data_IF_991545273216
#
_entry.id   IF_991545273216
#
_cell.length_a   1.000
_cell.length_b   1.000
_cell.length_c   1.000
_cell.angle_alpha   90.00
_cell.angle_beta   90.00
_cell.angle_gamma   90.00
#
_symmetry.space_group_name_H-M   'P 1'
#
loop_
_entity.id
_entity.type
_entity.pdbx_description
1 polymer ?
#
# COMPACT_ATOMS: atom_id res chain seq x y z
N UNK A 1 -10.30 -38.97 14.10
CA UNK A 1 -11.84 -38.61 12.85
C UNK A 1 -11.09 -37.55 11.97
N UNK A 2 -9.63 -37.73 11.16
CA UNK A 2 -9.79 -36.47 10.69
C UNK A 2 -10.12 -36.55 8.98
N UNK A 3 -11.89 -36.41 8.88
CA UNK A 3 -12.40 -36.41 8.10
C UNK A 3 -12.13 -35.11 7.17
N UNK A 4 -12.08 -35.39 6.06
CA UNK A 4 -11.64 -34.43 4.57
C UNK A 4 -12.66 -33.76 4.52
N UNK A 5 -12.67 -32.13 5.02
CA UNK A 5 -13.27 -30.99 5.20
C UNK A 5 -13.47 -31.03 3.57
N UNK A 6 -15.15 -30.74 2.63
CA UNK A 6 -15.17 -30.08 1.65
C UNK A 6 -14.39 -28.87 1.03
N UNK A 7 -14.11 -28.13 0.35
CA UNK A 7 -13.96 -27.14 -0.11
C UNK A 7 -15.20 -26.33 0.49
N UNK A 8 -16.88 -26.23 -0.27
CA UNK A 8 -17.55 -25.30 0.42
C UNK A 8 -17.25 -25.35 2.00
N UNK A 9 -17.68 -26.49 2.84
CA UNK A 9 -17.24 -26.14 4.14
C UNK A 9 -16.47 -25.25 4.73
N UNK A 10 -15.19 -25.36 4.08
CA UNK A 10 -13.65 -24.43 4.18
C UNK A 10 -14.35 -23.52 4.27
N UNK A 11 -14.72 -22.91 3.18
CA UNK A 11 -15.22 -21.93 2.75
C UNK A 11 -16.09 -21.18 3.48
N UNK A 12 -16.77 -21.76 3.69
CA UNK A 12 -17.65 -21.29 4.75
C UNK A 12 -17.70 -20.81 6.39
N UNK A 13 -16.76 -21.80 6.67
CA UNK A 13 -16.26 -21.20 8.07
C UNK A 13 -15.10 -20.53 8.04
N UNK A 14 -14.27 -20.02 6.95
CA UNK A 14 -13.43 -18.86 6.43
C UNK A 14 -14.44 -17.62 6.95
N UNK A 15 -15.60 -17.66 6.19
CA UNK A 15 -16.59 -16.39 5.89
C UNK A 15 -17.11 -15.82 7.38
N UNK A 16 -17.68 -17.33 7.93
CA UNK A 16 -18.57 -17.03 9.33
C UNK A 16 -16.92 -16.62 10.21
N UNK A 17 -15.81 -16.87 10.41
CA UNK A 17 -14.54 -15.91 10.94
C UNK A 17 -14.94 -14.21 10.48
N UNK A 18 -14.71 -14.30 9.55
CA UNK A 18 -14.82 -12.76 8.79
C UNK A 18 -16.04 -12.01 8.78
N UNK A 19 -17.19 -12.88 9.37
CA UNK A 19 -18.36 -11.53 9.96
C UNK A 19 -18.28 -12.04 11.36
N UNK A 20 -17.67 -12.54 12.04
CA UNK A 20 -17.72 -12.61 13.43
C UNK A 20 -16.75 -11.79 14.21
N UNK A 21 -17.61 -10.48 13.75
CA UNK A 21 -17.18 -9.60 14.53
C UNK A 21 -17.00 -9.57 16.17
N UNK A 22 -15.29 -9.42 16.49
CA UNK A 22 -15.04 -9.03 18.11
C UNK A 22 -14.41 -10.32 18.57
N UNK A 23 -14.44 -11.73 17.79
CA UNK A 23 -14.25 -13.17 18.15
C UNK A 23 -12.18 -13.09 17.82
N UNK A 24 -11.67 -14.30 18.57
CA UNK A 24 -10.48 -14.59 18.50
C UNK A 24 -10.61 -15.84 17.83
N UNK A 25 -9.45 -15.89 16.69
CA UNK A 25 -8.91 -16.95 16.46
C UNK A 25 -9.35 -18.02 17.13
N UNK A 26 -8.91 -18.00 18.44
CA UNK A 26 -8.67 -19.37 19.27
C UNK A 26 -9.85 -19.59 19.51
N UNK A 27 -10.61 -18.15 20.32
CA UNK A 27 -12.36 -18.95 20.54
C UNK A 27 -13.09 -19.67 19.78
N UNK A 28 -13.07 -18.86 18.50
CA UNK A 28 -13.70 -19.68 16.88
C UNK A 28 -13.20 -21.22 16.69
N UNK A 29 -11.93 -21.31 16.64
CA UNK A 29 -11.26 -22.48 16.50
C UNK A 29 -11.78 -23.53 17.71
N UNK A 30 -11.71 -23.23 19.02
CA UNK A 30 -12.78 -23.89 20.10
C UNK A 30 -13.68 -24.21 19.78
N UNK A 31 -14.66 -23.48 19.61
CA UNK A 31 -16.40 -23.08 18.58
C UNK A 31 -16.28 -24.07 17.82
N UNK A 32 -15.71 -24.24 17.00
CA UNK A 32 -15.53 -25.49 15.42
C UNK A 32 -14.88 -26.43 15.86
N UNK A 33 -14.76 -26.99 16.97
CA UNK A 33 -13.92 -27.63 16.67
C UNK A 33 -12.55 -28.62 15.51
N UNK A 34 -11.79 -26.94 15.60
CA UNK A 34 -10.45 -26.87 14.65
C UNK A 34 -9.31 -26.77 14.97
N UNK A 35 -8.06 -27.07 15.03
CA UNK A 35 -7.13 -26.36 15.27
C UNK A 35 -6.97 -25.05 14.79
N UNK A 36 -6.46 -23.89 15.55
CA UNK A 36 -5.76 -23.05 14.71
C UNK A 36 -4.69 -23.15 14.05
N UNK A 37 -4.47 -23.97 13.50
CA UNK A 37 -2.91 -23.80 12.53
C UNK A 37 -3.83 -24.19 11.04
N UNK A 38 -4.74 -25.11 11.47
CA UNK A 38 -5.65 -25.83 10.14
C UNK A 38 -6.20 -24.00 9.84
N UNK A 39 -6.90 -23.39 10.56
CA UNK A 39 -7.88 -22.36 9.99
C UNK A 39 -7.06 -20.95 9.65
N UNK A 40 -5.39 -21.42 9.91
CA UNK A 40 -4.94 -20.15 9.18
C UNK A 40 -4.08 -20.57 8.05
N UNK A 41 -4.42 -22.14 7.99
CA UNK A 41 -3.71 -22.87 6.35
C UNK A 41 -5.19 -22.07 5.70
N UNK A 42 -6.81 -22.66 6.06
CA UNK A 42 -7.89 -22.31 5.08
C UNK A 42 -7.72 -21.18 5.01
N UNK A 43 -7.29 -19.92 6.19
CA UNK A 43 -7.67 -18.51 4.87
C UNK A 43 -5.95 -17.96 4.69
N UNK A 44 -5.28 -18.85 4.55
CA UNK A 44 -3.96 -18.67 3.35
C UNK A 44 -4.53 -18.98 2.08
N UNK A 45 -5.40 -20.18 1.75
CA UNK A 45 -5.90 -20.28 1.29
C UNK A 45 -6.77 -20.17 0.32
N UNK A 46 -7.77 -19.72 0.86
CA UNK A 46 -9.18 -19.34 0.60
C UNK A 46 -9.76 -18.15 1.01
N UNK A 47 -8.58 -17.60 1.90
CA UNK A 47 -9.44 -15.82 2.44
C UNK A 47 -8.90 -14.88 1.77
N UNK A 48 -7.81 -14.59 0.82
CA UNK A 48 -7.62 -14.24 -0.36
C UNK A 48 -8.61 -14.15 -1.45
N UNK A 49 -10.07 -13.61 -1.77
CA UNK A 49 -10.80 -13.54 -2.72
C UNK A 49 -10.05 -12.45 -3.99
N UNK A 50 -9.00 -11.77 -3.08
CA UNK A 50 -8.50 -11.01 -4.42
C UNK A 50 -6.50 -11.35 -4.73
N UNK A 51 -6.60 -12.17 -4.94
CA UNK A 51 -5.29 -12.89 -5.97
C UNK A 51 -6.12 -13.04 -7.23
N UNK A 52 -6.33 -11.89 -7.82
CA UNK A 52 -6.43 -11.62 -9.40
C UNK A 52 -5.01 -12.74 -9.58
N UNK A 53 -5.07 -13.42 -10.69
CA UNK A 53 -4.00 -14.42 -11.03
C UNK A 53 -2.75 -13.35 -11.59
N UNK A 54 -2.61 -12.03 -11.17
CA UNK A 54 -1.57 -11.22 -11.81
C UNK A 54 -1.47 -10.28 -10.80
N UNK A 55 -0.48 -11.09 -9.20
CA UNK A 55 0.51 -10.34 -8.94
C UNK A 55 2.05 -11.33 -9.03
N UNK A 56 2.84 -10.58 -9.90
CA UNK A 56 3.92 -10.44 -10.23
C UNK A 56 4.49 -9.70 -9.11
N UNK A 57 4.87 -9.48 -7.95
CA UNK A 57 5.52 -8.72 -6.76
C UNK A 57 6.24 -7.54 -7.88
N UNK A 58 5.57 -6.37 -8.49
CA UNK A 58 5.74 -5.33 -9.09
C UNK A 58 6.45 -4.26 -8.27
N UNK A 59 7.29 -3.42 -8.30
CA UNK A 59 7.47 -2.59 -7.42
C UNK A 59 6.42 -1.48 -8.25
N UNK A 60 5.63 -0.48 -6.97
CA UNK A 60 4.69 0.32 -7.69
C UNK A 60 6.13 1.77 -7.32
N UNK A 61 6.22 2.44 -8.12
CA UNK A 61 6.95 3.35 -8.89
C UNK A 61 6.25 4.63 -7.71
N UNK A 62 6.20 5.04 -6.80
CA UNK A 62 6.06 6.17 -6.02
C UNK A 62 6.45 7.42 -6.87
N UNK A 63 5.59 8.00 -7.45
CA UNK A 63 6.21 9.39 -8.52
C UNK A 63 5.99 10.36 -6.73
N UNK A 64 6.84 10.94 -6.78
CA UNK A 64 7.32 11.60 -5.54
C UNK A 64 6.56 12.76 -6.73
N UNK A 65 5.41 13.98 -5.50
CA UNK A 65 4.94 14.90 -6.06
C UNK A 65 5.97 15.92 -6.07
N UNK A 66 6.50 16.16 -7.24
CA UNK A 66 7.82 17.61 -7.32
C UNK A 66 6.93 18.63 -6.31
N UNK A 67 7.49 18.59 -5.04
CA UNK A 67 6.80 20.15 -4.66
C UNK A 67 6.98 21.15 -5.41
N UNK A 68 5.73 21.62 -5.85
CA UNK A 68 5.82 23.28 -6.38
C UNK A 68 6.25 24.09 -5.17
N UNK A 69 7.50 23.86 -5.90
CA UNK A 69 8.37 24.84 -4.87
C UNK A 69 7.70 26.58 -4.73
N UNK A 70 6.75 27.17 -3.11
CA UNK A 70 5.83 28.04 -3.16
C UNK A 70 6.63 29.26 -3.82
N UNK A 71 6.09 30.30 -4.84
CA UNK A 71 6.50 30.81 -5.98
C UNK A 71 7.21 32.49 -5.27
N UNK A 72 8.29 32.07 -4.07
CA UNK A 72 8.69 33.35 -4.04
C UNK A 72 10.20 32.81 -3.51
N UNK A 73 10.75 32.02 -3.46
CA UNK A 73 12.16 31.62 -3.38
C UNK A 73 13.24 32.31 -4.52
N UNK A 74 13.67 33.17 -4.37
CA UNK A 74 14.97 34.02 -4.86
C UNK A 74 15.89 33.47 -5.45
N UNK A 75 15.82 33.26 -6.96
CA UNK A 75 16.21 32.22 -7.99
C UNK A 75 17.95 32.93 -7.83
N UNK A 76 18.27 34.20 -8.18
CA UNK A 76 19.91 35.15 -8.31
C UNK A 76 19.63 36.17 -7.68
N UNK A 77 20.94 36.85 -7.40
CA UNK A 77 20.93 37.83 -6.93
C UNK A 77 22.17 38.78 -7.68
N UNK A 78 21.97 39.78 -8.65
CA UNK A 78 22.91 40.66 -9.39
C UNK A 78 23.42 41.76 -9.16
N UNK A 79 24.03 42.35 -9.22
CA UNK A 79 24.57 44.20 -8.62
C UNK A 79 23.47 44.79 -7.92
N UNK A 80 22.79 43.55 -6.58
CA UNK A 80 21.59 44.36 -6.32
C UNK A 80 20.09 44.08 -6.58
N UNK A 81 20.06 43.49 -8.02
CA UNK A 81 18.80 43.14 -8.91
C UNK A 81 18.55 41.04 -8.08
N UNK A 82 17.27 41.58 -7.53
CA UNK A 82 16.52 40.35 -7.02
C UNK A 82 15.78 39.61 -8.21
N UNK A 83 16.03 38.19 -8.60
CA UNK A 83 15.58 37.64 -9.29
C UNK A 83 14.57 36.72 -8.71
N UNK A 84 13.34 36.42 -9.09
CA UNK A 84 12.32 34.60 -8.21
C UNK A 84 11.64 34.26 -8.90
N UNK A 85 11.92 35.04 -10.62
CA UNK A 85 11.92 33.60 -11.66
C UNK A 85 13.17 32.97 -12.01
N UNK A 86 13.14 31.80 -12.53
CA UNK A 86 14.21 31.17 -13.17
C UNK A 86 14.28 31.77 -14.53
N UNK A 87 15.96 32.14 -15.05
CA UNK A 87 16.15 32.94 -15.75
C UNK A 87 17.46 32.12 -16.62
N UNK A 88 17.67 31.95 -17.90
CA UNK A 88 19.08 31.87 -18.32
C UNK A 88 20.29 32.29 -17.93
N UNK A 89 21.35 31.61 -18.20
CA UNK A 89 22.77 32.37 -17.66
C UNK A 89 23.08 33.68 -18.69
N UNK A 90 22.77 33.50 -19.96
CA UNK A 90 22.97 35.25 -21.10
C UNK A 90 22.35 36.27 -20.29
N UNK A 91 21.02 35.68 -19.78
CA UNK A 91 20.57 37.12 -18.86
C UNK A 91 21.42 37.85 -17.99
N UNK A 92 21.58 36.85 -16.55
CA UNK A 92 21.93 36.88 -15.81
C UNK A 92 23.81 37.78 -16.54
N UNK A 93 24.44 37.32 -17.16
CA UNK A 93 25.59 38.31 -17.72
C UNK A 93 25.37 39.56 -18.21
N UNK A 94 24.54 40.00 -19.28
CA UNK A 94 24.09 40.50 -19.55
C UNK A 94 23.52 42.01 -18.36
N UNK A 95 23.89 41.59 -16.77
CA UNK A 95 23.23 41.95 -15.62
C UNK A 95 24.70 42.93 -15.03
N UNK A 96 25.12 41.90 -15.01
CA UNK A 96 26.86 41.82 -14.69
C UNK A 96 28.10 42.75 -15.22
N UNK A 97 27.65 42.67 -16.65
CA UNK A 97 28.39 43.54 -17.59
C UNK A 97 28.05 44.85 -17.30
#
# INVERSE_FOLDING_TARGET
MTGKRTKEQILQIVAEYEKALGLTVKEFCRKKGISESTFYSFRSRYGFKNQTKDKSGGFIAITTPMLKDSTNTLFAEVNGIKIYQAVPADYLKALAS
#
